data_IF_691934349675
#
_entry.id   IF_691934349675
#
_cell.length_a   1.000
_cell.length_b   1.000
_cell.length_c   1.000
_cell.angle_alpha   90.00
_cell.angle_beta   90.00
_cell.angle_gamma   90.00
#
_symmetry.space_group_name_H-M   'P 1'
#
loop_
_entity.id
_entity.type
_entity.pdbx_description
1 polymer ?
#
# COMPACT_ATOMS: atom_id res chain seq x y z
N UNK A 1 13.71 -45.96 40.89
CA UNK A 1 14.11 -45.84 39.41
C UNK A 1 12.88 -44.80 39.39
N UNK A 2 13.36 -43.72 39.27
CA UNK A 2 12.70 -42.02 38.45
C UNK A 2 13.05 -41.84 37.03
N UNK A 3 11.38 -42.36 37.11
CA UNK A 3 10.85 -41.74 35.37
C UNK A 3 10.83 -40.20 35.50
N UNK A 4 12.40 -39.88 34.68
CA UNK A 4 12.28 -38.26 34.30
C UNK A 4 11.52 -38.46 33.24
N UNK A 5 10.01 -38.10 33.02
CA UNK A 5 9.57 -37.90 31.89
C UNK A 5 10.01 -35.99 31.78
N UNK A 6 10.62 -36.45 30.70
CA UNK A 6 11.26 -35.16 29.50
C UNK A 6 9.68 -34.70 28.73
N UNK A 7 9.07 -34.47 29.15
CA UNK A 7 7.70 -33.10 28.90
C UNK A 7 9.03 -32.38 28.07
N UNK A 8 9.88 -32.76 27.43
CA UNK A 8 10.32 -31.98 26.08
C UNK A 8 9.28 -31.10 25.73
N UNK A 9 8.65 -30.03 25.61
CA UNK A 9 7.87 -29.69 24.81
C UNK A 9 8.64 -29.63 23.17
N UNK A 10 8.29 -30.59 22.23
CA UNK A 10 8.76 -30.24 21.20
C UNK A 10 8.15 -29.20 20.56
N UNK A 11 9.28 -28.26 20.29
CA UNK A 11 8.73 -26.81 19.93
C UNK A 11 8.37 -27.89 18.35
N UNK A 12 7.16 -27.61 18.05
CA UNK A 12 6.24 -27.74 16.95
C UNK A 12 6.95 -26.61 15.76
N UNK A 13 7.49 -26.90 14.59
CA UNK A 13 8.11 -25.81 13.55
C UNK A 13 6.42 -25.66 13.27
N UNK A 14 6.51 -23.85 13.12
CA UNK A 14 4.83 -23.32 12.53
C UNK A 14 5.20 -23.30 10.87
N UNK A 15 4.02 -23.60 10.12
CA UNK A 15 4.41 -23.44 8.61
C UNK A 15 2.71 -22.54 8.69
N UNK A 16 2.83 -21.88 7.70
CA UNK A 16 1.99 -20.96 7.32
C UNK A 16 1.77 -21.02 5.80
N UNK A 17 0.77 -21.19 5.39
CA UNK A 17 0.36 -20.99 3.66
C UNK A 17 -0.53 -20.41 3.49
N UNK A 18 -0.50 -19.46 2.46
CA UNK A 18 -1.02 -18.38 1.95
C UNK A 18 -1.53 -18.82 0.81
N UNK A 19 -2.18 -17.64 0.03
CA UNK A 19 -2.82 -17.43 -1.48
C UNK A 19 -3.06 -15.93 -1.73
N UNK A 20 -1.87 -15.51 -2.71
CA UNK A 20 -2.10 -14.29 -2.92
C UNK A 20 -2.59 -13.53 -4.10
N UNK A 21 -3.06 -12.34 -4.58
CA UNK A 21 -3.58 -11.74 -5.47
C UNK A 21 -5.02 -11.94 -5.82
N UNK A 22 -5.60 -13.16 -5.16
CA UNK A 22 -7.13 -12.94 -5.19
C UNK A 22 -8.26 -12.11 -5.26
N UNK A 23 -9.66 -12.29 -5.22
CA UNK A 23 -10.12 -13.67 -5.03
C UNK A 23 -10.12 -14.04 -6.91
N UNK A 24 -10.24 -15.33 -6.85
CA UNK A 24 -10.63 -15.74 -8.34
C UNK A 24 -11.77 -16.61 -8.53
N UNK A 25 -12.00 -17.09 -9.27
CA UNK A 25 -13.03 -18.39 -9.90
C UNK A 25 -12.96 -19.51 -9.06
N UNK A 26 -11.61 -19.88 -8.57
CA UNK A 26 -11.09 -21.09 -7.87
C UNK A 26 -11.30 -20.68 -6.23
N UNK A 27 -11.67 -19.87 -5.69
CA UNK A 27 -11.01 -19.33 -4.74
C UNK A 27 -12.13 -20.33 -3.34
N UNK A 28 -13.53 -20.88 -3.72
CA UNK A 28 -14.40 -21.81 -3.24
C UNK A 28 -13.69 -22.81 -3.08
N UNK A 29 -13.02 -23.43 -4.41
CA UNK A 29 -12.13 -24.98 -4.30
C UNK A 29 -11.01 -25.18 -3.48
N UNK A 30 -10.23 -23.38 -2.71
CA UNK A 30 -9.11 -23.73 -2.30
C UNK A 30 -10.19 -23.99 -0.54
N UNK A 31 -10.74 -22.70 -0.63
CA UNK A 31 -11.78 -23.16 0.78
C UNK A 31 -12.00 -24.77 1.33
N UNK A 32 -12.48 -25.24 0.11
CA UNK A 32 -13.22 -26.70 0.44
C UNK A 32 -12.11 -27.26 0.46
N UNK A 33 -10.79 -27.68 0.34
CA UNK A 33 -9.75 -28.30 0.18
C UNK A 33 -9.06 -28.13 1.26
N UNK A 34 -8.98 -26.79 1.69
CA UNK A 34 -8.28 -26.53 3.45
C UNK A 34 -9.53 -27.31 4.32
N UNK A 35 -10.65 -27.18 4.35
CA UNK A 35 -11.48 -27.40 4.91
C UNK A 35 -11.39 -28.83 5.12
N UNK A 36 -11.50 -29.77 3.85
CA UNK A 36 -11.23 -31.30 3.74
C UNK A 36 -9.75 -31.70 4.39
N UNK A 37 -8.71 -30.92 4.06
CA UNK A 37 -7.70 -31.02 4.93
C UNK A 37 -7.19 -30.85 6.38
N UNK A 38 -8.42 -30.06 6.88
CA UNK A 38 -8.40 -29.83 8.26
C UNK A 38 -6.94 -28.94 8.25
N UNK A 39 -6.90 -27.71 7.53
CA UNK A 39 -5.45 -27.24 7.94
C UNK A 39 -6.15 -25.45 7.93
N UNK A 40 -5.63 -24.70 8.91
CA UNK A 40 -5.97 -23.35 8.11
C UNK A 40 -5.24 -22.18 7.34
N UNK A 41 -5.57 -21.52 6.76
CA UNK A 41 -4.50 -20.93 5.10
C UNK A 41 -5.66 -19.54 5.62
N UNK A 42 -4.36 -18.73 4.87
CA UNK A 42 -4.57 -16.90 4.66
C UNK A 42 -4.85 -16.42 3.23
N UNK A 43 -5.45 -15.79 3.20
CA UNK A 43 -6.07 -14.77 1.90
C UNK A 43 -5.26 -13.82 1.70
N UNK A 44 -4.48 -13.42 0.92
CA UNK A 44 -3.92 -12.08 0.73
C UNK A 44 -5.04 -11.50 -0.97
N UNK A 45 -6.30 -10.65 -0.42
CA UNK A 45 -6.88 -10.47 -1.47
C UNK A 45 -6.74 -9.25 -2.01
N UNK A 46 -6.36 -8.86 -3.61
CA UNK A 46 -6.97 -7.72 -4.11
C UNK A 46 -7.80 -7.41 -3.62
N UNK A 47 -8.54 -6.18 -3.40
CA UNK A 47 -9.21 -4.90 -3.56
C UNK A 47 -9.86 -4.53 -4.63
N UNK A 48 -9.05 -4.41 -5.64
CA UNK A 48 -9.31 -3.84 -7.18
C UNK A 48 -9.55 -5.18 -8.38
N UNK A 49 -9.68 -6.55 -7.63
CA UNK A 49 -10.32 -7.50 -8.82
C UNK A 49 -11.88 -7.49 -8.51
N UNK A 50 -12.49 -7.62 -9.78
CA UNK A 50 -13.75 -7.68 -10.18
C UNK A 50 -14.60 -8.48 -9.04
N UNK A 51 -13.86 -9.20 -8.46
CA UNK A 51 -14.48 -10.99 -7.77
C UNK A 51 -14.52 -10.91 -6.43
N UNK A 52 -13.55 -9.37 -5.93
CA UNK A 52 -13.71 -8.93 -4.57
C UNK A 52 -14.81 -8.49 -3.89
N UNK A 53 -15.49 -8.59 -3.03
CA UNK A 53 -16.69 -8.26 -2.19
C UNK A 53 -16.66 -8.45 -0.86
N UNK A 54 -17.55 -8.03 -0.41
CA UNK A 54 -17.76 -8.79 1.08
C UNK A 54 -18.41 -9.80 1.37
N UNK A 55 -18.79 -10.80 0.44
CA UNK A 55 -19.07 -11.68 0.26
C UNK A 55 -18.30 -13.08 0.23
N UNK A 56 -17.25 -12.59 -0.36
CA UNK A 56 -15.95 -13.90 -0.21
C UNK A 56 -15.27 -13.55 0.77
N UNK A 57 -15.12 -12.47 1.73
CA UNK A 57 -14.43 -12.08 3.07
C UNK A 57 -15.04 -12.69 4.09
N UNK A 58 -16.22 -12.36 3.89
CA UNK A 58 -16.95 -13.24 5.12
C UNK A 58 -17.24 -15.05 4.92
N UNK A 59 -17.09 -15.67 3.79
CA UNK A 59 -17.09 -17.02 3.40
C UNK A 59 -15.67 -17.58 4.37
N UNK A 60 -14.53 -16.74 3.61
CA UNK A 60 -13.21 -16.93 4.24
C UNK A 60 -13.43 -17.26 5.65
N UNK A 61 -14.14 -16.36 6.19
CA UNK A 61 -13.67 -16.05 7.91
C UNK A 61 -14.65 -17.20 8.26
N UNK A 62 -15.78 -17.16 7.45
CA UNK A 62 -16.80 -18.23 8.59
C UNK A 62 -16.42 -19.85 8.47
N UNK A 63 -15.50 -19.77 7.21
CA UNK A 63 -14.42 -21.68 7.51
C UNK A 63 -13.23 -21.07 8.24
N UNK A 64 -13.35 -20.06 8.94
CA UNK A 64 -12.21 -20.18 10.02
C UNK A 64 -10.36 -19.92 9.24
N UNK A 65 -10.81 -19.23 8.24
CA UNK A 65 -9.29 -18.43 7.68
C UNK A 65 -9.11 -16.95 8.12
N UNK A 66 -7.79 -16.99 7.72
CA UNK A 66 -7.39 -15.11 7.76
C UNK A 66 -7.12 -14.46 6.04
N UNK A 67 -8.06 -13.95 6.43
CA UNK A 67 -7.96 -12.55 5.37
C UNK A 67 -7.25 -11.27 5.59
N UNK A 68 -6.12 -10.79 5.05
CA UNK A 68 -5.25 -9.90 4.04
C UNK A 68 -6.02 -8.90 2.88
N UNK A 69 -4.77 -8.34 2.97
CA UNK A 69 -4.86 -6.94 1.91
C UNK A 69 -3.83 -7.34 0.65
N UNK A 70 -3.65 -7.74 -0.25
CA UNK A 70 -2.40 -7.22 -1.53
C UNK A 70 -2.44 -6.38 -2.16
N UNK A 71 -1.57 -5.78 -2.14
CA UNK A 71 -0.64 -4.64 -3.15
C UNK A 71 -0.55 -5.76 -4.10
N UNK A 72 -0.77 -5.32 -5.27
CA UNK A 72 -0.14 -5.77 -6.92
C UNK A 72 0.43 -4.60 -7.61
N UNK A 73 0.10 -3.68 -6.89
CA UNK A 73 0.68 -2.64 -8.10
C UNK A 73 2.41 -2.05 -7.61
N UNK A 74 2.79 -2.08 -8.33
CA UNK A 74 4.15 -1.23 -8.35
C UNK A 74 4.51 -0.51 -7.30
N UNK A 75 5.32 -0.78 -6.38
CA UNK A 75 5.75 0.31 -4.83
C UNK A 75 7.04 0.89 -5.13
N UNK A 76 7.01 1.96 -4.48
CA UNK A 76 8.40 2.50 -3.87
C UNK A 76 8.34 3.68 -2.62
N UNK A 77 9.52 4.09 -2.06
CA UNK A 77 9.45 4.65 -1.45
C UNK A 77 8.52 6.07 -1.52
N UNK A 78 8.54 6.54 -2.50
CA UNK A 78 7.33 8.00 -2.45
C UNK A 78 6.23 7.39 -3.07
N UNK A 79 5.84 6.30 -3.20
CA UNK A 79 4.47 5.97 -3.61
C UNK A 79 3.62 5.08 -2.95
N UNK A 80 4.11 4.95 -1.63
CA UNK A 80 3.84 3.43 -0.93
C UNK A 80 2.55 3.97 -0.39
N UNK A 81 2.77 5.15 0.53
CA UNK A 81 1.46 5.73 1.32
C UNK A 81 0.90 6.04 0.71
N UNK A 82 0.63 6.40 -0.69
CA UNK A 82 -0.37 6.50 -2.13
C UNK A 82 -1.27 5.49 -2.08
N UNK A 83 -0.41 4.46 -2.74
CA UNK A 83 -0.55 3.48 -3.04
C UNK A 83 -1.16 2.31 -1.97
N UNK A 84 -0.89 2.79 -0.92
CA UNK A 84 -1.72 1.96 0.36
C UNK A 84 -2.76 2.72 1.07
N UNK A 85 -2.95 3.64 0.80
CA UNK A 85 -4.34 4.79 1.14
C UNK A 85 -5.14 4.19 -0.10
N UNK A 86 -5.11 3.96 -0.68
CA UNK A 86 -5.51 3.74 -2.37
C UNK A 86 -6.15 2.07 -1.97
N UNK A 87 -5.13 1.06 -1.55
CA UNK A 87 -6.06 -0.18 -1.34
C UNK A 87 -6.91 -0.17 -0.11
N UNK A 88 -6.45 0.64 0.90
CA UNK A 88 -6.68 0.68 1.92
C UNK A 88 -8.55 0.99 1.78
N UNK A 89 -8.25 2.06 1.23
CA UNK A 89 -9.86 2.73 1.17
C UNK A 89 -10.62 1.70 -0.12
N UNK A 90 -10.30 1.21 -1.34
CA UNK A 90 -11.07 -0.01 -1.77
C UNK A 90 -11.19 -0.67 -0.91
N UNK A 91 -9.94 -1.27 -0.31
CA UNK A 91 -10.39 -2.50 1.04
C UNK A 91 -12.04 -2.07 1.75
N UNK A 92 -12.07 -0.83 2.51
CA UNK A 92 -12.96 -0.91 3.59
C UNK A 92 -13.94 -0.49 2.48
N UNK A 93 -14.35 0.10 1.46
CA UNK A 93 -15.88 0.04 0.75
C UNK A 93 -16.41 -0.72 0.81
N UNK A 94 -15.42 -1.97 -0.16
CA UNK A 94 -16.00 -3.34 -0.12
C UNK A 94 -16.27 -4.15 1.16
N UNK A 95 -15.66 -4.24 1.62
CA UNK A 95 -16.32 -5.09 3.14
C UNK A 95 -16.72 -4.52 4.06
N UNK A 96 -16.66 -2.84 4.51
CA UNK A 96 -16.44 -2.07 5.81
C UNK A 96 -15.60 -2.53 6.79
N UNK A 97 -14.38 -3.17 6.33
CA UNK A 97 -13.82 -3.70 7.38
C UNK A 97 -12.24 -3.67 7.38
N UNK A 98 -11.13 -2.99 7.93
CA UNK A 98 -9.29 -2.74 7.45
C UNK A 98 -9.06 -4.13 7.39
N UNK A 99 -8.11 -4.15 6.87
CA UNK A 99 -7.47 -5.36 6.95
C UNK A 99 -6.10 -5.05 7.76
N UNK A 100 -5.99 -5.93 8.58
CA UNK A 100 -4.06 -6.04 9.78
C UNK A 100 -3.01 -6.52 8.70
N UNK A 101 -3.55 -7.49 8.32
CA UNK A 101 -2.25 -8.71 7.19
C UNK A 101 -2.11 -7.82 5.82
N UNK A 102 -1.28 -7.55 5.43
CA UNK A 102 -0.67 -6.79 4.24
C UNK A 102 0.45 -8.02 3.60
N UNK A 103 0.11 -8.10 2.41
CA UNK A 103 0.84 -8.59 1.29
C UNK A 103 1.70 -7.15 0.25
N UNK A 104 2.63 -6.88 -0.02
CA UNK A 104 3.99 -5.75 -0.74
C UNK A 104 4.08 -7.24 -1.67
N UNK A 105 4.18 -6.38 -2.99
CA UNK A 105 4.45 -7.07 -4.16
C UNK A 105 5.90 -7.59 -4.38
N UNK A 106 6.57 -8.75 -4.30
CA UNK A 106 7.87 -9.18 -4.70
C UNK A 106 8.82 -8.17 -4.62
N UNK A 107 8.87 -8.05 -6.34
CA UNK A 107 9.64 -7.02 -6.97
C UNK A 107 9.94 -5.53 -6.71
N UNK A 108 11.08 -4.95 -6.23
CA UNK A 108 11.64 -3.86 -6.09
C UNK A 108 11.13 -3.09 -5.22
N UNK A 109 10.26 -3.55 -4.12
CA UNK A 109 9.63 -3.42 -3.10
C UNK A 109 9.97 -3.38 -1.45
N UNK A 110 10.91 -4.01 -1.43
CA UNK A 110 11.71 -4.45 -0.04
C UNK A 110 12.52 -3.41 0.60
N UNK A 111 12.35 -2.35 0.89
CA UNK A 111 12.77 -1.35 1.13
C UNK A 111 12.36 -1.33 3.07
N UNK A 112 13.49 -0.23 3.61
CA UNK A 112 13.03 0.18 5.02
C UNK A 112 12.23 0.98 4.74
N UNK A 113 11.89 1.50 3.97
CA UNK A 113 10.44 2.54 3.97
C UNK A 113 9.11 2.00 3.53
N UNK A 114 9.45 1.30 2.63
CA UNK A 114 7.63 0.71 2.44
C UNK A 114 7.68 -0.55 3.41
N UNK A 115 7.97 -1.14 4.01
CA UNK A 115 7.70 -1.99 5.46
C UNK A 115 7.59 -0.71 6.60
N UNK A 116 8.44 -0.11 6.71
CA UNK A 116 8.31 0.88 8.44
C UNK A 116 7.00 1.74 8.03
N UNK A 117 6.36 2.13 6.84
CA UNK A 117 5.02 3.28 6.52
C UNK A 117 3.83 2.16 6.89
N UNK A 118 3.84 1.17 6.45
CA UNK A 118 2.54 0.58 6.87
C UNK A 118 2.27 -0.36 8.42
N UNK A 119 3.72 -0.51 8.99
CA UNK A 119 4.53 -0.57 10.10
C UNK A 119 3.30 -0.08 11.19
N UNK A 120 3.78 1.14 10.83
CA UNK A 120 3.76 2.32 11.97
C UNK A 120 2.39 2.62 11.64
N UNK A 121 1.41 2.49 10.21
CA UNK A 121 0.06 2.44 10.40
C UNK A 121 -0.86 1.36 11.01
N UNK A 122 0.09 0.07 11.73
CA UNK A 122 -0.59 -0.95 12.39
C UNK A 122 -0.41 -1.86 11.52
N UNK A 123 -0.55 -2.14 9.98
CA UNK A 123 -0.20 -2.89 9.31
C UNK A 123 0.61 -4.00 9.63
N UNK A 124 0.49 -5.42 9.39
CA UNK A 124 1.47 -6.68 10.07
C UNK A 124 1.91 -7.09 8.15
N UNK A 125 2.74 -6.98 8.20
CA UNK A 125 3.55 -7.53 6.73
C UNK A 125 3.97 -8.36 7.11
N UNK A 126 3.85 -9.67 6.06
CA UNK A 126 3.91 -11.18 5.99
C UNK A 126 4.47 -11.06 4.45
N UNK A 127 6.02 -11.93 4.51
CA UNK A 127 6.71 -11.65 3.93
C UNK A 127 7.39 -13.43 3.18
N UNK A 128 7.02 -14.38 2.68
CA UNK A 128 6.70 -15.38 2.54
C UNK A 128 8.20 -15.50 2.63
N UNK A 129 8.82 -17.16 2.66
CA UNK A 129 10.24 -17.36 2.38
C UNK A 129 10.08 -18.50 1.70
N UNK A 130 9.16 -19.20 1.04
CA UNK A 130 9.29 -19.79 -0.02
C UNK A 130 8.11 -19.17 -1.29
N UNK A 131 8.23 -18.93 -2.51
CA UNK A 131 7.26 -18.88 -3.06
C UNK A 131 7.26 -20.00 -3.68
N UNK A 132 6.00 -20.80 -4.43
CA UNK A 132 5.69 -21.93 -4.99
C UNK A 132 6.37 -21.58 -6.40
N UNK A 133 6.40 -20.76 -7.19
CA UNK A 133 6.68 -19.97 -8.34
C UNK A 133 5.84 -20.70 -9.43
N UNK A 134 4.23 -20.61 -9.00
CA UNK A 134 3.12 -21.50 -9.32
C UNK A 134 2.51 -20.45 -10.97
N UNK A 135 3.39 -19.22 -10.91
CA UNK A 135 3.17 -18.82 -12.14
C UNK A 135 4.29 -19.03 -12.88
N UNK A 136 5.33 -19.06 -12.66
CA UNK A 136 6.36 -20.10 -13.66
C UNK A 136 6.55 -21.25 -13.94
N UNK A 137 6.52 -22.47 -13.29
CA UNK A 137 6.65 -23.80 -13.19
C UNK A 137 5.64 -24.56 -13.85
N UNK A 138 5.33 -25.07 -14.93
CA UNK A 138 4.69 -25.88 -15.71
C UNK A 138 4.34 -27.26 -14.63
N UNK A 139 5.40 -27.80 -13.34
CA UNK A 139 5.25 -28.30 -12.25
C UNK A 139 5.90 -27.81 -10.93
N UNK A 140 5.08 -27.64 -10.69
CA UNK A 140 5.10 -26.95 -8.84
C UNK A 140 5.91 -27.66 -7.90
N UNK A 141 5.45 -29.12 -8.22
CA UNK A 141 5.86 -29.61 -7.18
C UNK A 141 7.26 -30.39 -6.62
N UNK A 142 8.39 -31.22 -7.35
CA UNK A 142 9.45 -30.95 -7.49
C UNK A 142 10.10 -29.65 -7.07
N UNK A 143 10.36 -28.41 -7.39
CA UNK A 143 10.65 -27.44 -7.35
C UNK A 143 10.08 -27.09 -5.27
N UNK A 144 9.13 -27.37 -5.03
CA UNK A 144 8.51 -27.15 -4.16
C UNK A 144 9.53 -27.91 -3.08
N UNK A 145 9.48 -29.28 -3.07
CA UNK A 145 9.74 -30.13 -2.55
C UNK A 145 11.58 -29.82 -2.54
N UNK A 146 11.87 -29.66 -3.25
CA UNK A 146 13.38 -29.19 -3.30
C UNK A 146 13.99 -28.08 -2.11
N UNK A 147 12.73 -27.04 -2.33
CA UNK A 147 12.79 -25.60 -1.69
C UNK A 147 12.56 -26.23 -0.17
N UNK A 148 11.38 -26.58 0.39
CA UNK A 148 10.99 -27.39 1.74
C UNK A 148 11.89 -28.48 1.99
N UNK A 149 12.99 -29.25 1.19
CA UNK A 149 14.02 -29.78 2.07
C UNK A 149 15.58 -29.10 2.02
N UNK A 150 15.18 -27.60 1.61
CA UNK A 150 16.45 -26.99 2.15
C UNK A 150 16.04 -26.28 3.74
N UNK A 151 15.00 -26.25 3.59
CA UNK A 151 14.57 -25.11 4.56
C UNK A 151 14.72 -25.89 6.57
N UNK A 152 15.26 -24.85 6.85
CA UNK A 152 15.76 -25.65 8.42
C UNK A 152 15.26 -24.58 9.12
N UNK A 153 14.28 -23.72 8.87
CA UNK A 153 14.09 -22.33 10.12
C UNK A 153 13.13 -23.50 10.88
N UNK A 154 12.72 -22.32 12.43
CA UNK A 154 11.81 -22.56 12.83
C UNK A 154 10.27 -22.19 12.59
N UNK A 155 9.96 -21.38 11.22
CA UNK A 155 8.62 -21.19 10.79
C UNK A 155 8.95 -21.06 9.06
N UNK A 156 8.13 -21.75 8.21
CA UNK A 156 8.29 -21.40 6.74
C UNK A 156 6.85 -20.89 6.61
N UNK A 157 6.36 -20.03 5.92
CA UNK A 157 5.69 -19.47 4.88
C UNK A 157 6.14 -19.47 4.15
N UNK A 158 4.61 -20.10 2.98
CA UNK A 158 5.28 -21.00 2.13
C UNK A 158 3.65 -20.13 0.76
N UNK A 159 3.49 -18.99 0.17
CA UNK A 159 2.82 -18.16 -1.05
C UNK A 159 2.58 -19.77 -2.27
N UNK A 160 0.97 -19.25 -2.63
CA UNK A 160 0.68 -20.00 -3.60
C UNK A 160 -0.17 -18.78 -4.28
N UNK A 161 -0.57 -19.04 -5.26
CA UNK A 161 -1.97 -18.30 -6.41
C UNK A 161 -3.24 -18.88 -6.84
N UNK A 162 -3.90 -18.60 -6.41
CA UNK A 162 -5.53 -19.77 -6.42
C UNK A 162 -5.98 -19.57 -8.18
N UNK A 163 -5.57 -19.01 -8.63
CA UNK A 163 -5.80 -18.75 -10.14
C UNK A 163 -4.95 -19.79 -10.88
N UNK A 164 -4.07 -20.31 -10.15
CA UNK A 164 -3.80 -21.50 -10.58
C UNK A 164 -3.78 -23.17 -10.35
N UNK A 165 -4.78 -24.01 -10.86
CA UNK A 165 -5.35 -25.06 -10.42
C UNK A 165 -4.81 -25.64 -10.09
N UNK A 166 -3.20 -26.13 -10.36
CA UNK A 166 -2.03 -26.41 -9.89
C UNK A 166 -1.46 -26.31 -8.52
N UNK A 167 -1.86 -25.17 -8.44
CA UNK A 167 -1.52 -24.82 -7.01
C UNK A 167 -2.25 -25.27 -5.61
N UNK A 168 -3.41 -25.46 -6.25
CA UNK A 168 -4.68 -26.18 -5.29
C UNK A 168 -4.37 -27.74 -5.28
N UNK A 169 -4.21 -28.63 -6.06
CA UNK A 169 -3.80 -29.86 -6.35
C UNK A 169 -2.93 -30.23 -5.30
N UNK A 170 -1.95 -29.12 -5.56
CA UNK A 170 -0.62 -30.14 -4.55
C UNK A 170 -0.98 -29.53 -2.95
N UNK A 171 -1.68 -28.80 -2.21
CA UNK A 171 -2.08 -28.53 -0.97
C UNK A 171 -2.10 -29.47 -0.12
N UNK A 172 -2.20 -30.78 -0.66
CA UNK A 172 -2.54 -32.14 0.25
C UNK A 172 -1.00 -32.62 0.05
N UNK A 173 -0.12 -32.54 -0.85
CA UNK A 173 1.00 -33.43 -0.63
C UNK A 173 1.98 -32.25 -0.07
N UNK A 174 1.97 -30.60 0.17
CA UNK A 174 2.79 -29.62 0.55
C UNK A 174 2.14 -30.02 1.88
N UNK A 175 0.79 -30.09 2.56
CA UNK A 175 0.98 -30.49 3.93
C UNK A 175 1.45 -31.74 4.71
N UNK A 176 1.04 -32.77 3.96
CA UNK A 176 1.90 -34.02 3.99
C UNK A 176 3.13 -34.02 4.44
N UNK A 177 3.99 -33.29 3.26
CA UNK A 177 5.51 -33.07 3.56
C UNK A 177 6.07 -31.66 5.09
N UNK A 178 5.60 -31.17 5.25
CA UNK A 178 5.32 -30.39 6.57
C UNK A 178 5.52 -31.28 7.81
N UNK A 179 4.21 -31.99 7.54
CA UNK A 179 3.83 -32.35 8.75
C UNK A 179 4.90 -33.55 9.21
N UNK A 180 5.23 -34.50 8.01
CA UNK A 180 6.43 -35.10 8.34
C UNK A 180 7.54 -34.92 8.69
N UNK A 181 8.26 -33.40 8.77
CA UNK A 181 9.19 -32.88 8.52
C UNK A 181 9.13 -32.19 10.31
N UNK A 182 7.74 -32.84 10.85
CA UNK A 182 7.74 -32.01 12.36
C UNK A 182 6.41 -30.43 12.12
N UNK A 183 6.35 -30.11 10.96
CA UNK A 183 5.42 -28.75 11.00
C UNK A 183 4.32 -28.79 11.30
N UNK A 184 3.75 -27.97 12.30
CA UNK A 184 2.34 -27.70 12.57
C UNK A 184 1.84 -26.19 11.44
N UNK A 185 0.96 -27.07 10.80
CA UNK A 185 -0.21 -25.81 10.06
C UNK A 185 -0.81 -25.02 10.41
N UNK A 186 -0.24 -24.23 10.62
CA UNK A 186 -1.17 -22.84 11.82
C UNK A 186 -1.53 -21.38 11.09
N UNK A 187 -2.56 -20.57 11.18
CA UNK A 187 -3.43 -19.66 11.13
C UNK A 187 -2.10 -18.33 11.12
N UNK A 188 -1.53 -17.16 10.69
CA UNK A 188 -0.66 -16.17 10.52
C UNK A 188 -0.73 -15.88 11.79
N UNK A 189 -1.88 -15.42 12.66
CA UNK A 189 -1.77 -14.89 14.04
C UNK A 189 -1.35 -15.78 14.97
N UNK A 190 -0.87 -16.61 14.87
CA UNK A 190 0.06 -18.35 15.24
C UNK A 190 1.31 -17.32 14.71
N UNK A 191 1.00 -18.18 13.80
CA UNK A 191 2.43 -18.05 12.93
C UNK A 191 3.70 -16.72 13.64
N UNK A 192 3.01 -15.45 13.83
CA UNK A 192 3.20 -13.62 13.64
C UNK A 192 3.46 -14.09 15.09
N UNK A 193 2.33 -14.50 15.68
CA UNK A 193 2.23 -13.93 17.18
C UNK A 193 1.81 -12.70 17.86
N UNK A 194 0.72 -12.10 16.95
CA UNK A 194 0.24 -11.06 16.54
C UNK A 194 -1.48 -10.97 16.25
N UNK A 195 -2.69 -10.52 16.67
CA UNK A 195 -4.00 -10.50 15.90
C UNK A 195 -3.81 -10.13 15.02
N UNK A 196 -4.66 -10.43 13.85
CA UNK A 196 -4.38 -10.47 12.10
C UNK A 196 -6.26 -10.19 12.21
N UNK A 197 -7.22 -10.35 13.26
CA UNK A 197 -8.29 -10.21 12.74
C UNK A 197 -8.78 -8.63 12.16
N UNK A 198 -9.42 -9.28 11.05
CA UNK A 198 -10.13 -8.05 10.71
C UNK A 198 -10.78 -6.52 11.66
N UNK A 199 -10.65 -5.47 11.14
CA UNK A 199 -10.99 -3.83 12.10
C UNK A 199 -12.55 -3.55 11.65
N UNK A 200 -13.57 -3.98 12.11
CA UNK A 200 -14.76 -3.26 11.39
C UNK A 200 -14.97 -1.76 11.56
N UNK A 201 -14.90 -0.68 10.60
CA UNK A 201 -14.60 0.26 10.55
C UNK A 201 -16.15 0.85 10.62
N UNK A 202 -16.76 1.50 11.84
CA UNK A 202 -17.86 2.01 11.70
C UNK A 202 -18.24 3.07 11.46
N UNK A 203 -19.44 3.47 10.67
CA UNK A 203 -19.84 4.26 9.25
C UNK A 203 -19.97 5.74 10.01
N UNK A 204 -19.49 6.00 11.29
CA UNK A 204 -19.10 7.24 11.94
C UNK A 204 -18.25 8.18 10.93
N UNK A 205 -17.11 7.12 10.01
CA UNK A 205 -16.27 7.59 9.54
C UNK A 205 -16.47 8.17 7.66
N UNK A 206 -17.81 7.56 7.16
CA UNK A 206 -18.50 7.26 6.03
C UNK A 206 -19.37 8.95 5.91
N UNK A 207 -19.73 9.70 7.15
CA UNK A 207 -20.52 11.06 7.82
C UNK A 207 -19.17 11.82 7.39
N UNK A 208 -18.33 11.73 8.24
CA UNK A 208 -17.22 12.83 7.56
C UNK A 208 -16.85 12.72 6.75
N UNK A 209 -16.60 11.88 5.39
CA UNK A 209 -16.09 11.64 4.27
C UNK A 209 -17.41 12.62 3.27
N UNK A 210 -18.33 12.79 3.93
CA UNK A 210 -19.70 13.19 2.95
C UNK A 210 -20.77 14.23 3.50
N UNK A 211 -19.71 15.44 4.38
CA UNK A 211 -19.68 16.64 4.80
C UNK A 211 -18.83 16.67 3.76
N UNK A 212 -18.94 17.12 2.73
CA UNK A 212 -18.74 18.43 1.91
C UNK A 212 -18.03 19.74 2.85
N UNK A 213 -16.91 19.44 2.95
CA UNK A 213 -15.79 20.35 3.63
C UNK A 213 -16.31 21.46 2.60
N UNK A 214 -17.17 22.90 3.07
CA UNK A 214 -17.40 23.93 2.50
C UNK A 214 -16.12 24.65 2.79
N UNK A 215 -15.01 24.37 1.47
CA UNK A 215 -13.82 25.08 1.23
C UNK A 215 -14.47 26.62 1.46
N UNK A 216 -14.27 27.49 2.94
CA UNK A 216 -13.99 28.82 2.89
C UNK A 216 -12.82 29.04 2.47
N UNK A 217 -12.34 29.74 1.30
CA UNK A 217 -11.11 30.17 0.44
C UNK A 217 -11.40 31.32 1.68
N UNK A 218 -10.63 31.76 2.55
CA UNK A 218 -10.68 33.13 3.11
C UNK A 218 -9.56 34.24 2.40
N UNK A 219 -8.56 33.98 1.90
CA UNK A 219 -7.57 34.58 1.44
C UNK A 219 -6.55 34.29 -0.45
N UNK A 220 -6.51 35.16 -0.46
CA UNK A 220 -5.20 34.68 -1.78
C UNK A 220 -4.42 35.94 -1.68
N UNK A 221 -3.05 35.66 -1.87
CA UNK A 221 -2.01 36.61 -1.60
C UNK A 221 -1.04 36.32 -2.62
N UNK A 222 -0.69 37.62 -4.06
CA UNK A 222 -0.18 36.96 -4.49
C UNK A 222 1.27 37.76 -4.21
N UNK A 223 2.16 37.03 -3.76
CA UNK A 223 3.50 37.76 -3.40
C UNK A 223 4.38 37.96 -4.83
N UNK A 224 5.10 39.05 -4.56
CA UNK A 224 6.31 39.29 -5.63
C UNK A 224 7.65 38.66 -5.13
N UNK A 225 8.07 37.36 -5.29
CA UNK A 225 9.21 37.47 -4.98
C UNK A 225 10.27 38.08 -5.27
N UNK A 226 11.43 38.05 -4.41
CA UNK A 226 12.77 38.97 -5.23
C UNK A 226 13.57 38.43 -6.48
N UNK A 227 13.03 37.08 -6.79
CA UNK A 227 13.66 36.55 -8.07
C UNK A 227 12.26 37.13 -9.36
N UNK A 228 12.95 37.83 -10.12
CA UNK A 228 11.88 38.27 -10.97
C UNK A 228 10.72 38.36 -11.87
N UNK A 229 10.24 36.74 -11.21
CA UNK A 229 9.69 36.24 -12.27
C UNK A 229 8.63 35.18 -11.82
N UNK A 230 8.37 35.40 -10.36
CA UNK A 230 6.81 34.13 -9.82
C UNK A 230 5.58 35.50 -9.37
N UNK A 231 4.44 34.04 -9.39
CA UNK A 231 3.12 34.77 -8.62
C UNK A 231 3.10 33.81 -7.73
N UNK A 232 3.03 33.38 -6.09
CA UNK A 232 2.78 32.79 -5.64
C UNK A 232 0.96 32.80 -5.34
N UNK A 233 0.34 31.63 -5.34
CA UNK A 233 -0.96 31.49 -4.91
C UNK A 233 -1.22 30.44 -4.17
N UNK A 234 -1.55 30.87 -2.81
CA UNK A 234 -1.80 29.93 -1.52
C UNK A 234 -3.44 30.29 -1.75
N UNK A 235 -4.01 28.95 -0.71
CA UNK A 235 -5.15 29.15 -0.11
C UNK A 235 -4.65 28.53 1.38
N UNK A 236 -5.37 29.13 1.96
CA UNK A 236 -5.94 29.06 3.57
C UNK A 236 -7.15 28.14 3.84
N UNK A 237 -7.10 26.89 4.07
CA UNK A 237 -8.02 26.32 4.77
C UNK A 237 -7.77 25.99 6.44
N UNK A 238 -9.19 26.62 7.22
CA UNK A 238 -8.78 26.65 8.79
C UNK A 238 -7.20 27.08 9.31
N UNK A 239 -6.77 27.82 9.09
CA UNK A 239 -5.73 28.39 9.35
C UNK A 239 -4.61 27.21 9.01
N UNK A 240 -4.59 26.13 8.40
CA UNK A 240 -3.26 25.72 7.85
C UNK A 240 -3.21 25.89 6.52
N UNK A 241 -2.31 25.80 5.54
CA UNK A 241 -1.18 26.20 4.35
C UNK A 241 -1.80 25.18 3.42
N UNK A 242 -2.14 24.94 2.31
CA UNK A 242 -2.13 23.51 1.92
C UNK A 242 -1.87 23.41 0.36
N UNK A 243 -1.31 24.80 -0.14
CA UNK A 243 -0.71 24.02 -1.85
C UNK A 243 -0.47 25.59 -2.17
N UNK A 244 1.20 25.58 -2.33
CA UNK A 244 1.96 26.90 -3.38
C UNK A 244 1.80 26.01 -4.44
N UNK A 245 1.64 27.14 -5.53
CA UNK A 245 1.99 26.83 -7.01
C UNK A 245 2.46 28.31 -7.58
N UNK A 246 3.83 27.77 -8.31
CA UNK A 246 4.92 28.71 -9.15
C UNK A 246 4.20 28.90 -10.49
N UNK A 247 3.59 30.24 -10.52
CA UNK A 247 3.44 30.60 -12.53
C UNK A 247 4.41 31.93 -12.98
N UNK A 248 4.92 31.85 -13.96
CA UNK A 248 5.49 32.91 -14.69
C UNK A 248 4.90 34.26 -14.24
N UNK A 249 5.40 34.98 -13.93
CA UNK A 249 5.49 37.03 -13.55
C UNK A 249 5.08 37.30 -14.97
N UNK A 250 3.85 37.14 -15.63
CA UNK A 250 2.98 37.76 -16.71
C UNK A 250 2.27 38.87 -16.48
N UNK A 251 1.84 39.83 -17.09
CA UNK A 251 0.71 40.91 -17.33
C UNK A 251 -0.87 40.00 -17.48
N UNK A 252 -0.64 38.82 -18.28
CA UNK A 252 -1.32 38.20 -18.47
C UNK A 252 -1.66 37.40 -17.60
N UNK A 253 -0.85 36.52 -16.84
CA UNK A 253 -0.53 35.25 -15.75
C UNK A 253 -1.18 36.32 -14.61
N UNK A 254 -0.63 37.36 -14.28
CA UNK A 254 -1.28 37.86 -13.07
C UNK A 254 -2.88 38.36 -13.31
N UNK A 255 -3.37 38.58 -14.53
CA UNK A 255 -5.19 38.80 -14.64
C UNK A 255 -5.66 37.42 -14.06
N UNK A 256 -4.79 36.95 -15.74
CA UNK A 256 -5.73 35.84 -15.14
C UNK A 256 -5.87 34.79 -14.18
N UNK A 257 -4.69 34.75 -13.37
CA UNK A 257 -4.78 33.94 -11.88
C UNK A 257 -5.68 35.01 -10.90
N UNK A 258 -6.06 36.27 -10.91
CA UNK A 258 -6.71 37.34 -10.27
C UNK A 258 -8.44 36.86 -10.74
N UNK A 259 -8.52 36.71 -11.86
CA UNK A 259 -10.37 36.40 -12.81
C UNK A 259 -10.31 34.83 -12.20
N UNK A 260 -9.73 33.91 -12.20
CA UNK A 260 -9.67 32.28 -11.47
C UNK A 260 -10.01 32.69 -9.78
N UNK A 261 -9.52 33.07 -9.27
CA UNK A 261 -9.50 33.25 -7.77
C UNK A 261 -10.97 34.23 -7.24
N UNK A 262 -11.35 34.70 -8.40
CA UNK A 262 -13.12 35.44 -7.80
C UNK A 262 -13.81 34.48 -7.93
N UNK A 263 -13.76 33.11 -8.71
CA UNK A 263 -14.55 32.49 -9.04
C UNK A 263 -15.08 31.45 -7.25
N UNK A 264 -14.45 31.65 -6.10
CA UNK A 264 -14.67 30.90 -4.98
C UNK A 264 -15.31 29.64 -4.67
N UNK A 265 -13.95 28.45 -5.16
CA UNK A 265 -14.30 27.46 -5.12
C UNK A 265 -15.61 26.73 -4.12
N UNK A 266 -15.98 25.99 -4.26
CA UNK A 266 -17.02 25.96 -2.83
C UNK A 266 -16.56 24.41 -2.33
N UNK A 267 -15.56 23.43 -2.75
CA UNK A 267 -15.33 22.41 -2.88
C UNK A 267 -13.97 22.33 -3.03
N UNK A 268 -13.18 20.76 -2.68
CA UNK A 268 -11.60 20.83 -3.40
C UNK A 268 -11.76 20.23 -4.28
N UNK A 269 -12.85 19.48 -5.02
CA UNK A 269 -12.54 19.01 -6.36
C UNK A 269 -12.30 20.21 -7.21
N UNK A 270 -13.15 21.47 -7.12
CA UNK A 270 -13.02 22.78 -7.85
C UNK A 270 -11.80 23.45 -7.20
N UNK A 271 -11.30 23.27 -6.28
CA UNK A 271 -9.97 24.22 -5.78
C UNK A 271 -8.77 23.28 -6.94
N UNK A 272 -8.82 21.88 -7.20
CA UNK A 272 -8.25 21.19 -7.72
C UNK A 272 -8.10 21.36 -9.70
N UNK A 273 -9.66 22.10 -10.16
CA UNK A 273 -9.39 21.71 -10.82
C UNK A 273 -9.33 23.76 -11.59
N UNK A 274 -9.38 24.45 -10.61
CA UNK A 274 -8.49 25.76 -10.83
C UNK A 274 -7.30 25.65 -10.97
N UNK A 275 -6.67 24.59 -9.77
CA UNK A 275 -4.97 24.78 -9.97
C UNK A 275 -4.74 24.12 -11.59
N UNK A 276 -5.31 23.08 -11.91
CA UNK A 276 -5.05 22.80 -13.10
C UNK A 276 -5.19 23.94 -14.23
N UNK A 277 -6.53 24.23 -14.14
CA UNK A 277 -6.52 25.51 -15.31
C UNK A 277 -5.31 26.59 -15.30
N UNK A 278 -5.01 27.01 -13.71
CA UNK A 278 -4.11 28.00 -13.62
C UNK A 278 -2.62 27.27 -14.63
N UNK A 279 -2.08 26.32 -14.15
CA UNK A 279 -0.62 25.54 -14.71
C UNK A 279 -1.22 25.26 -16.34
N UNK A 280 -2.28 24.71 -16.57
CA UNK A 280 -2.69 24.81 -17.98
C UNK A 280 -2.18 25.72 -18.81
N UNK A 281 -2.99 27.30 -18.60
CA UNK A 281 -2.73 28.20 -18.66
C UNK A 281 -1.97 29.33 -18.98
N UNK A 282 -1.40 29.30 -17.80
CA UNK A 282 0.05 29.61 -17.21
C UNK A 282 1.28 29.08 -17.46
N UNK A 283 1.47 27.93 -17.81
CA UNK A 283 2.47 26.85 -17.18
C UNK A 283 3.40 26.99 -15.68
N UNK A 284 3.81 26.17 -15.58
CA UNK A 284 4.60 25.72 -14.51
C UNK A 284 6.12 26.20 -14.53
N UNK A 285 6.91 26.90 -13.98
CA UNK A 285 8.15 26.72 -13.68
C UNK A 285 8.34 25.54 -12.45
N UNK A 286 9.61 24.35 -13.53
CA UNK A 286 10.39 23.44 -12.51
C UNK A 286 11.34 24.31 -12.27
N UNK A 287 12.20 23.46 -11.35
CA UNK A 287 13.51 23.88 -10.78
C UNK A 287 14.46 23.92 -11.96
N UNK A 288 14.58 23.12 -12.86
CA UNK A 288 15.23 22.93 -14.02
C UNK A 288 14.85 24.20 -15.35
N UNK A 289 13.61 24.98 -14.86
CA UNK A 289 13.49 25.72 -16.03
C UNK A 289 14.22 27.38 -14.80
N UNK A 290 14.19 27.02 -13.70
CA UNK A 290 15.40 28.15 -12.76
C UNK A 290 16.45 28.03 -13.50
N UNK A 291 17.24 26.75 -13.54
CA UNK A 291 18.41 26.85 -13.52
C UNK A 291 18.57 27.04 -15.12
N UNK A 292 18.29 26.51 -16.08
CA UNK A 292 17.57 27.48 -17.07
C UNK A 292 17.90 28.61 -17.60
N UNK A 293 16.99 29.34 -16.88
CA UNK A 293 17.13 31.21 -16.69
C UNK A 293 17.62 31.84 -16.11
N UNK A 294 18.39 31.11 -15.06
CA UNK A 294 19.95 31.89 -14.77
C UNK A 294 21.07 31.94 -15.46
N UNK A 295 21.27 30.47 -16.26
CA UNK A 295 22.55 30.33 -17.12
C UNK A 295 22.28 31.29 -18.26
N UNK A 296 21.03 31.30 -18.91
CA UNK A 296 20.29 32.30 -19.84
C UNK A 296 21.05 34.13 -19.75
N UNK A 297 20.61 34.34 -18.60
CA UNK A 297 20.90 35.83 -17.90
C UNK A 297 21.91 35.59 -17.17
N UNK A 298 23.50 35.00 -17.39
CA UNK A 298 24.64 34.99 -17.42
C UNK A 298 25.18 35.10 -16.16
N UNK A 299 24.05 34.37 -14.71
CA UNK A 299 24.47 34.16 -13.15
C UNK A 299 25.61 33.58 -13.60
N UNK A 300 26.83 33.95 -12.51
CA UNK A 300 27.84 32.89 -12.20
C UNK A 300 27.66 31.78 -11.19
N UNK A 301 28.51 30.88 -11.94
CA UNK A 301 28.13 29.20 -10.81
C UNK A 301 28.41 29.77 -9.39
N UNK A 302 28.78 30.87 -8.68
CA UNK A 302 28.89 31.14 -7.14
C UNK A 302 27.66 31.81 -6.58
N UNK A 303 26.71 32.15 -7.73
CA UNK A 303 25.39 32.66 -7.04
C UNK A 303 24.19 31.64 -6.80
N UNK A 304 24.39 29.84 -7.70
CA UNK A 304 23.33 29.02 -7.90
C UNK A 304 23.94 28.36 -6.34
N UNK A 305 24.99 28.26 -5.96
CA UNK A 305 25.87 27.61 -4.51
C UNK A 305 25.25 28.28 -3.33
N UNK A 306 25.04 30.19 -3.84
CA UNK A 306 24.59 30.57 -2.38
C UNK A 306 22.75 30.40 -2.20
N UNK A 307 21.95 30.21 -3.08
CA UNK A 307 20.64 29.89 -3.30
C UNK A 307 20.51 28.45 -2.45
N UNK A 308 21.40 27.35 -2.31
CA UNK A 308 21.16 26.43 -2.32
C UNK A 308 21.61 26.26 -0.82
N UNK A 309 22.36 27.18 -0.42
CA UNK A 309 22.77 27.08 1.06
C UNK A 309 21.68 27.89 1.76
N UNK A 310 20.98 28.70 1.10
CA UNK A 310 20.07 29.96 2.43
C UNK A 310 18.70 28.82 2.26
N UNK A 311 18.41 27.36 1.87
CA UNK A 311 17.49 26.73 2.13
C UNK A 311 17.94 25.85 3.58
N UNK A 312 18.95 25.37 3.82
CA UNK A 312 18.74 25.24 5.19
C UNK A 312 19.40 24.98 6.12
N UNK A 313 19.13 26.96 6.29
CA UNK A 313 19.09 27.93 6.99
C UNK A 313 18.05 28.45 8.38
N UNK A 314 16.76 27.68 7.22
CA UNK A 314 15.65 28.03 7.83
C UNK A 314 14.69 26.56 8.08
N UNK A 315 15.29 25.82 8.29
CA UNK A 315 14.60 24.70 9.34
C UNK A 315 14.72 24.86 11.05
#
# INVERSE_FOLDING_TARGET
MIFCLYFSQIMSYKCMISYDEGPTKNINRVIEKGVSLNIPLVFYLDPFNPLFDKQVVEEIIENGYEVGMSIIEEVTDETITMVLEKYEKEFIKRTGHKAVLLRLPAVGCITHKTINIPESLGYLIDIPNIDSEDDQKSNIYPFLCQALAAENRKGVSIVFRERYEKSIDILQYVANAMNQKGYKIVPACVYLGKSTSLIKVNDEIKEQENKTKTVTVTKFEVLRCSSPYKIRVFTLQNDDEIKEILVPYSTYSKLYVRDILRKQPENDQELENLYEKIIKECGIITEDDEIKACRKNGCRSRDIGLLCLLYFVCL
#
